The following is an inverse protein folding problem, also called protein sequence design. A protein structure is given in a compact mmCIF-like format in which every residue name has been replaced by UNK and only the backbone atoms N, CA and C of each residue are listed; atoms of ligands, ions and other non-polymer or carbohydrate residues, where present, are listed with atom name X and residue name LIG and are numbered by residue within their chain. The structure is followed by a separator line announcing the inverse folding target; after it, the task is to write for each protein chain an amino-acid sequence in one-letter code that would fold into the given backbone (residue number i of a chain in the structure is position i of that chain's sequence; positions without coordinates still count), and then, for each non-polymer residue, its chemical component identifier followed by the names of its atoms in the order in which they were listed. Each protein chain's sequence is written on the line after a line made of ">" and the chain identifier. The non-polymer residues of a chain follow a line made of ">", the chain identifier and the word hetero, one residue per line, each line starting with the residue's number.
data_IF_899345262920
#
_entry.id   IF_899345262920
#
_cell.length_a   1.000
_cell.length_b   1.000
_cell.length_c   1.000
_cell.angle_alpha   90.00
_cell.angle_beta   90.00
_cell.angle_gamma   90.00
#
_symmetry.space_group_name_H-M   'P 1'
#
loop_
_entity.id
_entity.type
_entity.pdbx_description
1 polymer ?
#
# COMPACT_ATOMS: atom_id res chain seq x y z
N UNK A 1 1.31 -17.73 -1.86
CA UNK A 1 1.10 -16.81 -1.02
C UNK A 1 0.56 -15.68 -2.04
N UNK A 2 -1.03 -15.45 -2.45
CA UNK A 2 -0.93 -14.72 -3.66
C UNK A 2 -0.92 -12.82 -2.70
N UNK A 3 -0.59 -12.39 -3.76
CA UNK A 3 -0.53 -11.24 -3.54
C UNK A 3 -1.35 -10.35 -4.61
N UNK A 4 -2.22 -9.89 -4.18
CA UNK A 4 -2.99 -8.94 -5.11
C UNK A 4 -3.18 -7.21 -4.86
N UNK A 5 -3.78 -6.82 -6.09
CA UNK A 5 -3.57 -5.27 -5.26
C UNK A 5 -4.97 -5.24 -4.25
N UNK A 6 -4.44 -4.41 -3.08
CA UNK A 6 -5.22 -4.08 -1.98
C UNK A 6 -5.06 -5.35 -0.70
N UNK A 7 -4.14 -6.46 -1.32
CA UNK A 7 -3.84 -7.02 -0.21
C UNK A 7 -2.79 -6.17 0.94
N UNK A 8 -2.74 -6.89 2.24
CA UNK A 8 -2.22 -5.68 3.46
C UNK A 8 -0.99 -6.97 3.92
N UNK A 9 0.38 -6.09 3.44
CA UNK A 9 1.32 -6.96 3.83
C UNK A 9 2.28 -6.40 4.75
N UNK A 10 2.68 -6.87 6.16
CA UNK A 10 3.77 -6.59 6.73
C UNK A 10 4.91 -6.24 6.04
N UNK A 11 5.47 -5.11 5.91
CA UNK A 11 7.11 -4.55 5.17
C UNK A 11 8.01 -4.81 5.96
N UNK A 12 9.40 -4.72 6.00
CA UNK A 12 10.43 -4.49 6.36
C UNK A 12 11.23 -3.31 5.47
N UNK A 13 10.53 -1.74 5.96
CA UNK A 13 10.82 -0.57 5.01
C UNK A 13 12.30 0.13 5.42
N UNK A 14 13.54 -0.70 5.49
CA UNK A 14 14.63 0.06 5.76
C UNK A 14 15.21 1.29 4.84
N UNK A 15 16.31 1.84 5.30
CA UNK A 15 16.78 3.13 4.50
C UNK A 15 15.91 3.73 4.11
N UNK A 16 15.16 4.48 4.84
CA UNK A 16 14.34 5.66 4.80
C UNK A 16 14.88 6.99 5.12
N UNK A 17 14.98 7.99 4.40
CA UNK A 17 14.98 9.34 4.50
C UNK A 17 14.05 10.34 5.30
N UNK A 18 14.41 11.31 6.19
CA UNK A 18 13.47 12.23 6.36
C UNK A 18 11.55 11.72 7.14
N UNK A 19 11.06 12.25 6.39
CA UNK A 19 8.96 12.25 6.52
C UNK A 19 8.29 10.37 6.03
N UNK A 20 9.73 10.03 5.65
CA UNK A 20 9.18 8.34 5.31
C UNK A 20 9.23 7.35 6.92
N UNK A 21 8.10 6.52 5.88
CA UNK A 21 7.36 5.47 6.97
C UNK A 21 9.15 4.51 7.09
N UNK A 22 9.48 3.83 8.75
CA UNK A 22 10.33 3.13 8.62
C UNK A 22 10.08 1.88 9.37
N UNK A 23 10.99 1.07 9.58
CA UNK A 23 11.14 -0.04 10.13
C UNK A 23 9.88 -0.93 9.65
N UNK A 24 9.06 -2.32 10.60
CA UNK A 24 8.43 -3.20 9.38
C UNK A 24 7.00 -2.49 10.31
N UNK A 25 6.34 -2.58 9.22
CA UNK A 25 4.76 -1.71 9.01
C UNK A 25 4.12 -2.18 7.85
N UNK A 26 2.81 -1.99 8.13
CA UNK A 26 1.58 -2.50 7.44
C UNK A 26 1.97 -1.78 6.13
N UNK A 27 1.22 -2.46 4.84
CA UNK A 27 1.82 -1.90 3.56
C UNK A 27 0.25 -2.50 2.85
N UNK A 28 -0.55 -1.45 1.61
CA UNK A 28 -0.82 -2.29 0.80
C UNK A 28 -0.23 -2.53 -0.04
N UNK A 29 -0.06 -3.75 -1.01
CA UNK A 29 0.13 -3.53 -2.23
C UNK A 29 -0.82 -3.46 -3.65
N UNK A 30 0.16 -2.64 -4.47
CA UNK A 30 -0.80 -1.84 -5.55
C UNK A 30 -0.46 -2.02 -6.93
N UNK A 31 0.88 -2.80 -6.98
CA UNK A 31 1.18 -3.37 -8.29
C UNK A 31 0.53 -4.37 -8.83
N UNK A 32 0.53 -4.93 -9.86
CA UNK A 32 -0.83 -5.48 -11.01
C UNK A 32 0.12 -7.27 -10.67
N UNK A 33 -1.03 -8.03 -10.40
CA UNK A 33 -0.79 -9.16 -9.63
C UNK A 33 -0.15 -10.11 -10.80
N UNK A 34 -0.11 -10.27 -12.13
CA UNK A 34 0.90 -10.67 -12.68
C UNK A 34 2.15 -10.41 -12.32
N UNK A 35 2.60 -9.05 -11.76
CA UNK A 35 3.67 -9.03 -11.73
C UNK A 35 4.10 -9.16 -10.43
N UNK A 36 3.45 -9.20 -9.11
CA UNK A 36 3.67 -9.79 -7.97
C UNK A 36 3.82 -11.55 -7.87
N UNK A 37 3.33 -11.87 -9.05
CA UNK A 37 3.43 -13.76 -9.04
C UNK A 37 4.56 -13.81 -9.64
N UNK A 38 5.10 -13.18 -10.69
CA UNK A 38 6.18 -13.11 -11.89
C UNK A 38 7.74 -12.97 -11.01
N UNK A 39 8.61 -14.07 -10.72
CA UNK A 39 9.65 -14.24 -9.96
C UNK A 39 10.84 -13.57 -11.36
N UNK A 40 10.83 -13.25 -12.49
CA UNK A 40 11.33 -12.13 -13.24
C UNK A 40 10.97 -10.81 -12.80
N UNK A 41 10.46 -10.60 -11.89
CA UNK A 41 9.93 -9.00 -11.26
C UNK A 41 10.73 -9.36 -9.58
N UNK A 42 11.73 -8.85 -9.43
CA UNK A 42 12.11 -9.15 -7.93
C UNK A 42 11.21 -8.18 -7.01
N UNK A 43 10.42 -6.86 -7.19
CA UNK A 43 10.33 -5.53 -6.69
C UNK A 43 8.76 -5.97 -6.99
N UNK A 44 7.85 -5.46 -5.86
CA UNK A 44 6.46 -4.82 -5.80
C UNK A 44 5.77 -3.79 -5.74
N UNK A 45 5.60 -2.99 -6.02
CA UNK A 45 5.30 -1.64 -5.35
C UNK A 45 3.67 -1.59 -4.10
N UNK A 46 4.08 -0.66 -3.09
CA UNK A 46 3.42 -0.82 -1.60
C UNK A 46 3.13 1.01 -1.46
N UNK A 47 2.10 1.04 -0.98
CA UNK A 47 2.26 2.00 -0.14
C UNK A 47 2.18 2.18 1.54
N UNK A 48 2.56 2.72 2.15
CA UNK A 48 2.22 2.04 3.67
C UNK A 48 1.21 2.47 4.27
N UNK A 49 0.87 2.10 5.53
CA UNK A 49 -0.26 2.43 5.77
C UNK A 49 -0.09 2.70 7.45
N UNK A 50 -0.44 3.58 8.38
CA UNK A 50 -0.36 4.42 9.46
C UNK A 50 -1.61 4.67 9.96
N UNK A 51 -1.51 4.28 11.36
CA UNK A 51 -2.83 4.50 12.10
C UNK A 51 -3.15 6.10 12.87
N UNK A 52 -2.27 7.04 12.63
CA UNK A 52 -2.30 8.44 12.46
C UNK A 52 -3.22 9.07 11.27
N UNK A 53 -3.76 9.55 11.45
CA UNK A 53 -5.22 9.96 10.59
C UNK A 53 -4.59 11.15 9.54
N UNK A 54 -4.87 11.01 8.14
CA UNK A 54 -4.70 11.97 7.34
C UNK A 54 -5.63 12.56 6.72
N UNK A 55 -5.54 13.52 6.00
CA UNK A 55 -6.83 14.18 5.31
C UNK A 55 -6.68 14.78 3.71
N UNK A 56 -7.22 13.75 2.94
CA UNK A 56 -7.74 14.14 1.59
C UNK A 56 -7.80 13.02 0.45
N UNK A 57 -7.87 13.26 -0.55
CA UNK A 57 -7.63 12.58 -1.28
C UNK A 57 -6.61 11.41 -1.66
N UNK A 58 -5.32 11.69 -0.74
CA UNK A 58 -3.68 11.03 -0.84
C UNK A 58 -3.44 10.38 0.50
N UNK A 59 -4.60 10.55 1.23
CA UNK A 59 -4.84 9.82 2.71
C UNK A 59 -5.63 8.90 2.40
N UNK A 60 -6.31 8.25 1.84
CA UNK A 60 -8.13 7.01 2.32
C UNK A 60 -7.62 6.13 3.31
N UNK A 61 -9.14 6.07 3.88
CA UNK A 61 -9.32 6.11 5.15
C UNK A 61 -9.21 4.40 4.86
N UNK A 62 -8.86 3.64 5.56
CA UNK A 62 -9.19 1.77 5.99
C UNK A 62 -9.55 1.88 7.17
N UNK A 63 -10.26 0.38 7.05
CA UNK A 63 -10.85 0.47 8.19
C UNK A 63 -10.19 -1.03 8.71
N UNK A 64 -10.14 -1.52 10.05
CA UNK A 64 -9.85 -3.05 10.59
C UNK A 64 -10.69 -3.91 10.03
N UNK A 65 -10.47 -5.37 10.43
CA UNK A 65 -11.48 -6.41 10.16
C UNK A 65 -10.65 -7.13 8.88
N UNK A 66 -11.50 -7.43 7.59
CA UNK A 66 -10.99 -8.28 6.98
C UNK A 66 -9.51 -7.88 5.89
N UNK A 67 -8.98 -6.60 6.59
CA UNK A 67 -7.80 -5.59 6.18
C UNK A 67 -6.54 -6.58 6.92
N UNK A 68 -7.18 -6.93 8.00
CA UNK A 68 -6.26 -7.26 8.92
C UNK A 68 -5.70 -6.17 9.72
N UNK A 69 -6.04 -5.13 9.38
CA UNK A 69 -5.57 -3.80 10.22
C UNK A 69 -6.46 -4.19 11.40
N UNK A 70 -6.18 -3.66 12.89
CA UNK A 70 -6.87 -3.72 14.37
C UNK A 70 -6.87 -2.33 15.04
N UNK A 71 -6.45 -1.51 14.06
CA UNK A 71 -7.09 0.24 14.46
C UNK A 71 -7.41 0.98 12.76
N UNK A 72 -8.35 1.70 12.41
CA UNK A 72 -8.83 2.66 11.54
C UNK A 72 -7.36 3.49 11.38
N UNK A 73 -7.72 3.49 9.89
CA UNK A 73 -5.85 3.90 9.36
C UNK A 73 -6.12 4.44 8.07
N UNK A 74 -5.42 4.85 7.91
CA UNK A 74 -5.30 5.70 6.70
C UNK A 74 -3.74 5.23 5.11
N UNK A 75 -3.80 5.15 4.06
CA UNK A 75 -2.54 4.66 2.80
C UNK A 75 -2.02 5.56 2.52
N UNK A 76 -0.76 5.70 2.82
CA UNK A 76 0.17 6.98 2.79
C UNK A 76 0.51 7.06 1.13
N UNK A 77 -0.85 7.59 0.12
CA UNK A 77 -0.23 7.37 -1.30
C UNK A 77 1.34 8.14 -1.88
N UNK A 78 1.72 9.27 -1.05
CA UNK A 78 2.92 10.47 -1.11
C UNK A 78 3.75 9.41 -0.54
N UNK A 79 3.48 7.82 -0.22
CA UNK A 79 4.86 7.14 -0.08
C UNK A 79 4.97 6.06 -0.84
N UNK A 80 4.33 5.86 -1.81
CA UNK A 80 4.23 5.13 -2.54
C UNK A 80 5.87 4.98 -3.19
N UNK A 81 6.28 3.38 -3.07
CA UNK A 81 7.66 2.70 -3.17
C UNK A 81 7.21 1.25 -3.45
N UNK A 82 8.63 0.98 -4.45
CA UNK A 82 9.23 -0.22 -4.91
C UNK A 82 9.44 -1.00 -3.61
N UNK A 83 9.51 -2.08 -3.28
CA UNK A 83 10.38 -2.75 -1.98
C UNK A 83 10.74 -4.49 -2.95
N UNK A 84 11.79 -4.86 -2.21
CA UNK A 84 12.23 -6.22 -2.45
C UNK A 84 11.11 -7.09 -2.13
N UNK A 85 10.71 -7.75 -2.83
CA UNK A 85 9.80 -9.25 -2.72
C UNK A 85 10.45 -9.65 -1.08
N UNK A 86 11.49 -10.09 -1.24
CA UNK A 86 11.86 -10.55 0.45
C UNK A 86 11.68 -9.80 1.61
N UNK A 87 11.46 -8.73 0.92
CA UNK A 87 10.95 -7.75 2.70
C UNK A 87 9.48 -8.07 2.93
N UNK A 88 8.97 -8.69 2.16
CA UNK A 88 7.37 -8.95 2.85
C UNK A 88 7.40 -9.97 3.66
N UNK A 89 7.19 -9.84 5.16
CA UNK A 89 7.30 -10.78 5.91
C UNK A 89 6.12 -11.59 6.50
N UNK A 90 4.53 -10.87 5.90
CA UNK A 90 3.54 -11.41 6.41
C UNK A 90 2.72 -11.00 5.34
N UNK A 91 1.43 -12.02 5.32
CA UNK A 91 0.15 -11.31 4.66
C UNK A 91 -0.97 -11.09 5.85
N UNK A 92 -1.58 -9.85 6.16
CA UNK A 92 -2.49 -9.98 6.89
C UNK A 92 -4.02 -10.19 6.13
N UNK A 93 -4.43 -9.49 5.65
CA UNK A 93 -5.72 -9.27 4.57
C UNK A 93 -5.56 -8.92 3.46
N UNK A 94 -6.91 -8.18 3.03
CA UNK A 94 -7.32 -7.28 2.09
C UNK A 94 -8.12 -6.26 2.56
N UNK A 95 -7.70 -4.91 1.58
CA UNK A 95 -8.64 -4.16 2.03
C UNK A 95 -10.08 -4.40 0.76
N UNK A 96 -10.99 -3.05 1.37
CA UNK A 96 -12.53 -3.77 0.24
C UNK A 96 -12.84 -3.15 -0.60
N UNK A 97 -13.02 -3.21 -1.51
CA UNK A 97 -13.53 -3.11 -3.13
C UNK A 97 -13.96 -1.38 -3.09
N UNK A 98 -14.14 -0.90 -1.98
CA UNK A 98 -14.17 0.88 -2.22
C UNK A 98 -12.85 1.01 -1.73
N UNK A 99 -12.20 0.75 -0.28
CA UNK A 99 -10.93 1.08 -0.42
C UNK A 99 -9.71 1.19 -1.23
N UNK A 100 -10.10 0.33 -1.93
CA UNK A 100 -9.37 0.23 -3.21
C UNK A 100 -9.23 1.17 -4.21
N UNK A 101 -10.70 1.22 -4.48
CA UNK A 101 -11.14 2.22 -5.63
C UNK A 101 -10.23 3.49 -5.39
N UNK A 102 -10.87 4.17 -3.47
CA UNK A 102 -10.39 5.02 -2.95
C UNK A 102 -8.18 5.15 -3.48
N UNK A 103 -7.68 4.23 -3.13
CA UNK A 103 -6.09 3.54 -3.48
C UNK A 103 -6.09 4.57 -4.50
N UNK A 104 -6.87 3.57 -6.04
CA UNK A 104 -6.96 4.23 -7.21
C UNK A 104 -6.33 5.42 -7.16
N UNK A 105 -7.36 6.10 -7.08
CA UNK A 105 -8.10 7.75 -7.15
C UNK A 105 -6.49 8.30 -6.38
N UNK A 106 -6.11 7.86 -5.39
CA UNK A 106 -5.01 8.68 -4.80
C UNK A 106 -3.50 8.37 -5.61
N UNK A 107 -3.88 7.21 -6.00
CA UNK A 107 -2.07 6.61 -6.97
C UNK A 107 -2.49 7.84 -8.23
N UNK A 108 -3.73 7.81 -9.22
CA UNK A 108 -3.52 8.78 -10.18
C UNK A 108 -3.63 10.27 -9.96
N UNK A 109 -4.07 10.77 -8.63
CA UNK A 109 -3.64 11.82 -8.35
C UNK A 109 -2.39 12.30 -8.10
N UNK A 110 -2.03 11.15 -7.41
CA UNK A 110 0.24 11.63 -7.29
C UNK A 110 0.23 11.44 -8.20
N UNK A 111 0.59 10.45 -9.34
CA UNK A 111 1.40 9.96 -10.22
C UNK A 111 1.18 11.06 -11.60
N UNK A 112 -0.23 12.20 -10.87
CA UNK A 112 -0.71 12.97 -12.79
C UNK A 112 -0.76 11.83 -13.85
N UNK A 113 -1.61 10.64 -13.30
CA UNK A 113 -2.17 9.66 -14.37
C UNK A 113 -3.92 10.06 -14.52
N UNK A 114 -4.45 10.85 -13.88
CA UNK A 114 -5.51 11.44 -14.38
C UNK A 114 -6.06 12.22 -15.38
N UNK A 115 -7.48 11.63 -15.92
CA UNK A 115 -7.83 12.43 -16.92
C UNK A 115 -8.26 14.18 -16.77
N UNK A 116 -7.29 14.94 -17.10
CA UNK A 116 -7.34 16.67 -16.80
C UNK A 116 -8.92 16.71 -17.40
N UNK A 117 -9.48 17.87 -15.82
CA UNK A 117 -10.70 18.35 -16.56
C UNK A 117 -10.68 19.10 -17.59
#
# INVERSE_FOLDING_TARGET
>A
MTIDRGTVVLVALDRTVGHEQRGVRPCVAVSDPAVNADQRFPLIAVVPVTATPGVGALYPALSPGSSGLTKPSCALMDHLRSIDKRRVRRVFGRVSPTELADIDQGLELFLGLGTAP
#
